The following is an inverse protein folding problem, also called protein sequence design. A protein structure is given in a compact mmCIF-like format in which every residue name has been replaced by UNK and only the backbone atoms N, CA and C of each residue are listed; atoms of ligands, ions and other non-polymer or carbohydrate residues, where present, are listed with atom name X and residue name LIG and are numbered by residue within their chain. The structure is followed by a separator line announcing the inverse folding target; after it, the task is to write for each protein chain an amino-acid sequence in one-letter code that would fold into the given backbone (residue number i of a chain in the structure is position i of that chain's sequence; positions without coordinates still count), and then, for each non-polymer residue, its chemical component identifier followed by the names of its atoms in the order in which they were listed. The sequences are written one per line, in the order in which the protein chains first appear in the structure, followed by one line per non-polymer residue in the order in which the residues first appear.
data_IF_272522172438
#
_entry.id   IF_272522172438
#
_cell.length_a   1.000
_cell.length_b   1.000
_cell.length_c   1.000
_cell.angle_alpha   90.00
_cell.angle_beta   90.00
_cell.angle_gamma   90.00
#
_symmetry.space_group_name_H-M   'P 1'
#
loop_
_entity.id
_entity.type
_entity.pdbx_description
1 polymer ?
#
# COMPACT_ATOMS: atom_id res chain seq x y z
N UNK A 1 4.65 -4.44 5.04
CA UNK A 1 4.52 -3.33 5.34
C UNK A 1 2.97 -2.65 4.74
N UNK A 2 2.03 -1.87 5.66
CA UNK A 2 1.43 -1.07 5.14
C UNK A 2 1.11 0.41 4.76
N UNK A 3 1.44 0.42 3.62
CA UNK A 3 1.69 2.25 3.40
C UNK A 3 0.82 2.50 3.02
N UNK A 4 1.07 4.23 3.40
CA UNK A 4 -0.33 4.66 2.65
C UNK A 4 0.63 5.84 2.32
N UNK A 5 0.10 6.23 0.92
CA UNK A 5 0.57 7.94 -0.16
C UNK A 5 -0.73 8.81 0.16
N UNK A 6 -0.69 10.11 1.35
CA UNK A 6 -1.77 10.89 1.29
C UNK A 6 -1.84 11.96 0.34
N UNK A 7 -2.67 12.32 -0.03
CA UNK A 7 -3.63 13.16 -0.65
C UNK A 7 -2.74 14.28 -0.99
N UNK A 8 -2.28 14.75 0.50
CA UNK A 8 -1.29 15.52 0.46
C UNK A 8 0.44 15.75 0.01
N UNK A 9 0.76 14.51 -0.34
CA UNK A 9 2.09 14.35 -0.72
C UNK A 9 1.88 14.19 -2.34
N UNK A 10 1.73 15.25 -3.36
CA UNK A 10 1.49 14.40 -4.63
C UNK A 10 3.28 14.33 -5.07
N UNK A 11 3.66 13.62 -6.36
CA UNK A 11 4.77 13.55 -6.96
C UNK A 11 5.89 13.02 -6.38
N UNK A 12 5.19 11.74 -5.34
CA UNK A 12 6.05 10.50 -4.73
C UNK A 12 6.01 9.93 -5.28
N UNK A 13 7.40 9.35 -5.23
CA UNK A 13 8.67 8.24 -6.54
C UNK A 13 9.27 7.32 -5.40
N UNK A 14 8.18 5.82 -5.63
CA UNK A 14 8.54 4.56 -4.48
C UNK A 14 9.89 3.95 -5.91
N UNK A 15 11.01 4.37 -4.97
CA UNK A 15 12.25 3.56 -5.93
C UNK A 15 13.11 2.08 -4.98
N UNK A 16 12.72 1.07 -5.21
CA UNK A 16 13.18 0.04 -5.03
C UNK A 16 14.98 -0.46 -5.79
N UNK A 17 15.71 -0.82 -5.29
CA UNK A 17 16.54 -2.12 -5.60
C UNK A 17 16.61 -2.93 -6.93
N UNK A 18 15.07 -3.41 -7.30
CA UNK A 18 14.66 -4.57 -8.18
C UNK A 18 13.63 -4.94 -7.57
N UNK A 19 12.83 -5.37 -8.61
CA UNK A 19 11.36 -6.31 -8.36
C UNK A 19 11.28 -7.30 -7.87
N UNK A 20 12.16 -8.24 -8.10
CA UNK A 20 12.26 -9.33 -6.73
C UNK A 20 12.66 -9.14 -5.61
N UNK A 21 13.15 -7.72 -5.34
CA UNK A 21 14.71 -7.40 -4.49
C UNK A 21 13.45 -6.83 -3.31
N UNK A 22 13.28 -5.68 -3.72
CA UNK A 22 11.94 -4.54 -2.92
C UNK A 22 10.42 -5.02 -3.08
N UNK A 23 9.70 -5.32 -2.23
CA UNK A 23 8.76 -5.96 -1.98
C UNK A 23 8.05 -5.10 -0.41
N UNK A 24 7.01 -4.29 -0.92
CA UNK A 24 5.66 -4.19 -0.10
C UNK A 24 4.47 -5.32 0.05
N UNK A 25 4.70 -5.82 0.97
CA UNK A 25 3.91 -7.38 1.08
C UNK A 25 2.63 -7.00 2.37
N UNK A 26 1.52 -6.93 2.76
CA UNK A 26 0.26 -6.97 3.58
C UNK A 26 -0.23 -8.14 3.81
N UNK A 27 -0.80 -8.63 4.71
CA UNK A 27 -1.42 -10.14 4.84
C UNK A 27 -2.87 -10.01 4.93
N UNK A 28 -3.44 -8.57 4.82
CA UNK A 28 -4.86 -8.29 5.46
C UNK A 28 -6.04 -8.99 4.34
N UNK A 29 -6.65 -9.22 4.69
CA UNK A 29 -7.72 -9.82 3.82
C UNK A 29 -9.31 -9.37 4.17
N UNK A 30 -10.38 -8.85 3.32
CA UNK A 30 -11.01 -7.65 3.65
C UNK A 30 -12.15 -8.61 4.45
N UNK A 31 -12.07 -9.88 5.00
CA UNK A 31 -13.04 -10.72 6.06
C UNK A 31 -12.23 -10.35 7.50
N UNK A 32 -11.01 -10.01 7.81
CA UNK A 32 -9.84 -10.04 8.79
C UNK A 32 -10.86 -8.77 9.85
N UNK A 33 -10.96 -8.98 11.31
CA UNK A 33 -11.66 -7.68 12.00
C UNK A 33 -10.77 -6.63 12.29
N UNK A 34 -10.70 -5.62 12.13
CA UNK A 34 -9.73 -4.85 12.41
C UNK A 34 -9.95 -4.00 13.96
N UNK A 35 -9.20 -3.14 14.20
CA UNK A 35 -8.83 -2.39 15.63
C UNK A 35 -10.42 -2.26 16.31
N UNK A 36 -11.46 -2.20 16.00
CA UNK A 36 -13.36 -1.69 16.03
C UNK A 36 -14.24 -2.97 16.14
N UNK A 37 -13.03 -4.25 15.99
CA UNK A 37 -13.85 -5.51 15.94
C UNK A 37 -14.82 -5.69 14.82
N UNK A 38 -14.69 -4.88 13.56
CA UNK A 38 -15.86 -4.73 12.80
C UNK A 38 -14.68 -5.49 11.36
N UNK A 39 -15.14 -5.82 10.20
CA UNK A 39 -14.25 -6.15 9.23
C UNK A 39 -13.51 -4.81 8.68
N UNK A 40 -12.35 -5.07 8.05
CA UNK A 40 -11.78 -4.21 7.69
C UNK A 40 -12.24 -3.86 5.97
N UNK A 41 -12.85 -4.79 5.25
CA UNK A 41 -13.51 -4.51 3.97
C UNK A 41 -12.17 -4.35 3.04
N UNK A 42 -12.60 -4.81 1.74
CA UNK A 42 -12.24 -4.61 0.68
C UNK A 42 -10.66 -3.02 0.48
N UNK A 43 -11.49 -2.29 0.79
CA UNK A 43 -10.85 -0.82 0.67
C UNK A 43 -9.47 -0.88 1.18
N UNK A 44 -9.81 -1.37 2.20
CA UNK A 44 -8.66 -1.03 4.01
C UNK A 44 -7.63 -2.47 3.81
N UNK A 45 -7.99 -3.29 2.45
CA UNK A 45 -7.11 -4.71 2.56
C UNK A 45 -5.75 -4.44 1.99
N UNK A 46 -6.04 -3.49 0.86
CA UNK A 46 -4.73 -2.92 0.39
C UNK A 46 -3.08 -2.88 1.32
N UNK A 47 -2.44 -3.67 0.43
CA UNK A 47 -0.65 -2.90 1.45
C UNK A 47 0.06 -1.76 0.72
N UNK A 48 -0.90 -1.46 0.08
CA UNK A 48 -0.16 0.28 -0.22
C UNK A 48 -1.57 0.89 -1.29
N UNK A 49 -1.91 2.03 -0.30
CA UNK A 49 -3.07 2.71 -0.26
C UNK A 49 -2.05 4.28 -1.36
N UNK A 50 -2.76 4.70 -2.39
CA UNK A 50 -2.78 5.88 -3.15
C UNK A 50 -3.20 6.65 -3.69
N UNK A 51 -3.51 7.77 -2.46
CA UNK A 51 -4.65 8.72 -2.63
C UNK A 51 -3.79 10.19 -3.41
N UNK A 52 -3.00 10.04 -3.80
CA UNK A 52 -2.19 11.33 -3.94
C UNK A 52 -1.91 11.30 -6.09
N UNK A 53 -1.73 12.65 -6.22
CA UNK A 53 -1.79 13.08 -7.61
C UNK A 53 -0.02 12.65 -8.34
N UNK A 54 0.08 12.36 -9.41
CA UNK A 54 1.42 12.16 -9.81
C UNK A 54 2.24 11.22 -9.20
N UNK A 55 1.89 9.82 -8.60
CA UNK A 55 2.15 8.99 -7.88
C UNK A 55 3.53 8.02 -9.03
N UNK A 56 4.54 7.50 -9.27
CA UNK A 56 5.02 6.79 -9.33
C UNK A 56 5.97 5.60 -9.03
N UNK A 57 5.98 4.33 -8.89
CA UNK A 57 7.04 3.40 -8.78
C UNK A 57 7.57 2.45 -9.24
N UNK A 58 9.26 2.69 -9.49
CA UNK A 58 10.45 1.83 -9.96
C UNK A 58 10.85 0.76 -9.31
N UNK A 59 11.11 -0.31 -9.85
CA UNK A 59 11.99 -1.37 -9.17
C UNK A 59 11.61 -2.13 -8.07
N UNK A 60 10.17 -2.09 -8.23
CA UNK A 60 9.69 -2.65 -6.96
C UNK A 60 8.19 -3.35 -7.07
N UNK A 61 8.15 -4.01 -6.19
CA UNK A 61 6.98 -5.51 -6.66
C UNK A 61 5.78 -5.10 -5.15
N UNK A 62 4.69 -4.66 -5.40
CA UNK A 62 3.56 -5.20 -4.42
C UNK A 62 2.53 -6.26 -4.20
N UNK A 63 2.72 -6.71 -3.08
CA UNK A 63 1.77 -8.10 -2.78
C UNK A 63 0.70 -6.89 -1.62
#
# INVERSE_FOLDING_TARGET
EKVVVPKTKPYITFQGEGMGVTVIEWHDRAGDRGPSGRRIHTYNSASVIVLADHFSARNISFK
#
